data_IF_479607980245
#
_entry.id   IF_479607980245
#
_cell.length_a   1.000
_cell.length_b   1.000
_cell.length_c   1.000
_cell.angle_alpha   90.00
_cell.angle_beta   90.00
_cell.angle_gamma   90.00
#
_symmetry.space_group_name_H-M   'P 1'
#
loop_
_entity.id
_entity.type
_entity.pdbx_description
1 polymer ?
#
# COMPACT_ATOMS: atom_id res chain seq x y z
N UNK A 1 -22.07 -35.77 -0.10
CA UNK A 1 -21.34 -36.18 1.22
C UNK A 1 -20.73 -35.49 1.76
N UNK A 2 -20.68 -33.62 1.48
CA UNK A 2 -20.08 -32.60 1.31
C UNK A 2 -19.52 -32.12 2.56
N UNK A 3 -18.03 -32.22 2.78
CA UNK A 3 -17.56 -31.83 3.98
C UNK A 3 -17.69 -30.13 4.46
N UNK A 4 -18.42 -29.67 4.93
CA UNK A 4 -18.41 -28.00 5.15
C UNK A 4 -16.37 -27.88 5.99
N UNK A 5 -16.17 -26.57 4.88
CA UNK A 5 -15.33 -26.06 5.41
C UNK A 5 -15.82 -25.08 7.45
N UNK A 6 -14.45 -24.72 7.87
CA UNK A 6 -15.36 -23.87 9.37
C UNK A 6 -15.06 -22.28 8.27
N UNK A 7 -16.15 -22.00 9.05
CA UNK A 7 -16.45 -20.30 8.54
C UNK A 7 -15.35 -19.60 9.64
N UNK A 8 -14.11 -19.30 9.18
CA UNK A 8 -13.73 -18.18 9.53
C UNK A 8 -14.07 -17.11 10.58
N UNK A 9 -14.22 -17.12 11.59
CA UNK A 9 -14.79 -16.27 12.78
C UNK A 9 -14.26 -14.89 12.82
N UNK A 10 -15.07 -13.55 12.12
CA UNK A 10 -14.46 -12.59 11.72
C UNK A 10 -14.76 -12.10 13.40
N UNK A 11 -13.59 -12.02 13.79
CA UNK A 11 -13.78 -11.14 15.58
C UNK A 11 -13.85 -9.95 15.73
N UNK A 12 -15.17 -9.56 16.36
CA UNK A 12 -15.65 -7.95 16.14
C UNK A 12 -14.67 -7.39 17.01
N UNK A 13 -13.63 -6.63 16.73
CA UNK A 13 -12.63 -6.14 17.65
C UNK A 13 -13.84 -4.70 18.00
N UNK A 14 -13.77 -5.36 19.49
CA UNK A 14 -14.15 -4.29 20.43
C UNK A 14 -13.38 -3.07 20.35
N UNK A 15 -13.66 -1.58 19.95
CA UNK A 15 -13.24 -0.63 19.98
C UNK A 15 -13.50 -0.34 21.25
N UNK A 16 -12.52 0.09 22.58
CA UNK A 16 -12.50 0.29 23.51
C UNK A 16 -12.41 1.68 23.68
N UNK A 17 -14.08 2.70 23.82
CA UNK A 17 -13.56 4.10 24.10
C UNK A 17 -13.02 4.70 24.77
N UNK A 18 -11.77 5.32 24.96
CA UNK A 18 -11.18 5.98 25.85
C UNK A 18 -11.91 6.91 26.02
N UNK A 19 -12.82 7.04 27.71
CA UNK A 19 -13.00 8.46 28.08
C UNK A 19 -11.76 9.12 28.21
N UNK A 20 -11.82 10.27 27.49
CA UNK A 20 -10.80 11.52 27.44
C UNK A 20 -10.55 11.82 29.25
N UNK A 21 -9.17 11.95 29.96
CA UNK A 21 -8.53 12.84 30.46
C UNK A 21 -8.20 14.36 29.44
N UNK A 22 -8.90 15.47 29.63
CA UNK A 22 -8.37 16.37 29.01
C UNK A 22 -7.24 16.81 29.41
N UNK A 23 -6.32 16.49 28.29
CA UNK A 23 -4.90 17.38 28.19
C UNK A 23 -4.47 18.48 28.52
N UNK A 24 -4.09 19.30 29.84
CA UNK A 24 -3.39 20.65 29.21
C UNK A 24 -3.16 21.37 28.16
N UNK A 25 -3.27 22.62 27.98
CA UNK A 25 -2.64 23.21 26.87
C UNK A 25 -1.45 22.79 26.51
N UNK A 26 -1.03 22.48 25.98
CA UNK A 26 -0.07 21.87 25.49
C UNK A 26 1.15 22.82 23.99
N UNK A 27 1.33 23.69 24.41
CA UNK A 27 2.14 24.86 24.03
C UNK A 27 3.13 24.22 22.80
N UNK A 28 3.11 24.16 21.63
CA UNK A 28 3.73 24.26 20.23
C UNK A 28 5.11 23.36 20.65
N UNK A 29 4.85 21.89 21.50
CA UNK A 29 6.32 20.78 21.76
C UNK A 29 6.27 20.47 20.10
N UNK A 30 7.39 20.70 19.70
CA UNK A 30 8.19 19.96 18.36
C UNK A 30 7.46 18.39 18.63
N UNK A 31 6.95 17.91 17.27
CA UNK A 31 6.27 16.74 17.25
C UNK A 31 7.40 15.58 17.79
N UNK A 32 6.92 15.06 18.79
CA UNK A 32 7.72 13.62 18.92
C UNK A 32 8.75 12.70 18.07
N UNK A 33 7.31 12.70 16.92
CA UNK A 33 7.99 11.70 15.91
C UNK A 33 8.03 12.52 14.91
N UNK A 34 8.51 12.29 13.41
CA UNK A 34 9.47 12.76 12.29
C UNK A 34 9.40 11.79 11.23
N UNK A 35 9.26 12.14 10.27
CA UNK A 35 9.16 10.98 8.81
C UNK A 35 9.77 12.15 7.93
N UNK A 36 10.44 10.91 7.27
CA UNK A 36 11.19 11.11 5.88
C UNK A 36 10.16 9.98 4.64
N UNK A 37 9.49 10.28 3.54
CA UNK A 37 9.36 12.17 3.26
C UNK A 37 8.93 12.50 4.59
N UNK A 38 8.05 13.81 4.62
CA UNK A 38 6.71 13.58 5.93
C UNK A 38 5.73 13.89 5.35
N UNK A 39 5.37 13.45 3.87
CA UNK A 39 4.15 13.20 3.00
C UNK A 39 4.28 11.75 2.03
N UNK A 40 3.81 11.12 1.56
CA UNK A 40 3.38 10.00 0.66
C UNK A 40 2.49 10.39 -0.03
N UNK A 41 3.02 10.71 -1.34
CA UNK A 41 1.88 10.52 -2.52
C UNK A 41 2.54 9.78 -3.79
N UNK A 42 1.83 8.68 -4.19
CA UNK A 42 1.84 8.17 -4.86
C UNK A 42 1.04 7.77 -6.06
N UNK A 43 1.55 7.61 -7.00
CA UNK A 43 0.65 6.91 -8.56
C UNK A 43 0.33 5.33 -8.54
N UNK A 44 -0.88 4.86 -8.80
CA UNK A 44 -0.54 3.35 -8.35
C UNK A 44 -1.37 3.10 -9.29
N UNK A 45 -1.67 1.58 -10.07
CA UNK A 45 -2.77 1.07 -10.82
C UNK A 45 -3.64 -0.03 -10.49
N UNK A 46 -4.98 0.05 -10.58
CA UNK A 46 -5.63 -0.93 -10.58
C UNK A 46 -4.95 -2.07 -11.09
N UNK A 47 -5.04 -3.23 -10.09
CA UNK A 47 -4.23 -4.50 -9.99
C UNK A 47 -2.87 -4.62 -10.34
N UNK A 48 -2.15 -3.90 -9.40
CA UNK A 48 -1.01 -3.49 -9.02
C UNK A 48 -0.22 -3.58 -7.64
N UNK A 49 0.80 -3.74 -7.59
CA UNK A 49 1.31 -3.34 -5.91
C UNK A 49 2.75 -2.80 -5.98
N UNK A 50 3.35 -1.96 -5.13
CA UNK A 50 4.25 -1.11 -4.62
C UNK A 50 4.47 -0.79 -3.18
N UNK A 51 5.94 -1.03 -3.12
CA UNK A 51 6.46 -1.19 -1.45
C UNK A 51 7.14 0.48 -1.54
N UNK A 52 6.73 1.56 -0.25
CA UNK A 52 7.08 2.46 -0.64
C UNK A 52 7.64 2.20 0.96
N UNK A 53 9.65 2.50 0.54
CA UNK A 53 9.95 3.06 2.01
C UNK A 53 10.07 3.93 2.53
N UNK A 54 9.83 4.03 3.80
CA UNK A 54 9.65 5.98 4.67
C UNK A 54 10.76 5.28 5.48
N UNK A 55 11.43 6.48 6.59
CA UNK A 55 11.95 6.55 7.73
C UNK A 55 11.32 7.54 9.18
N UNK A 56 11.40 6.85 9.80
CA UNK A 56 10.73 7.53 10.90
C UNK A 56 12.03 7.56 11.92
N UNK A 57 11.81 9.42 12.98
CA UNK A 57 12.37 9.12 14.05
C UNK A 57 12.08 10.11 15.27
N UNK A 58 12.39 9.76 16.18
CA UNK A 58 11.63 9.90 17.59
C UNK A 58 12.85 10.65 18.18
N UNK A 59 11.86 11.93 18.90
CA UNK A 59 12.56 13.01 19.96
C UNK A 59 13.05 11.90 20.76
N UNK A 60 12.73 11.24 21.49
CA UNK A 60 12.47 10.59 22.47
C UNK A 60 12.76 8.98 22.57
N UNK A 61 13.23 8.08 23.99
CA UNK A 61 12.99 7.06 24.25
C UNK A 61 11.84 6.13 24.16
N UNK A 62 11.02 5.71 22.94
CA UNK A 62 9.56 4.56 23.13
C UNK A 62 9.93 3.04 23.47
N UNK A 63 8.43 2.69 23.57
CA UNK A 63 8.97 1.63 24.21
C UNK A 63 7.37 1.14 23.54
N UNK A 64 7.04 -0.18 23.14
CA UNK A 64 5.91 -1.06 22.28
C UNK A 64 5.57 -0.23 21.73
N UNK A 65 6.30 0.58 20.49
CA UNK A 65 5.87 1.33 19.13
C UNK A 65 5.30 0.04 18.24
N UNK A 66 4.30 0.47 18.39
CA UNK A 66 3.05 -0.29 16.91
C UNK A 66 2.85 0.71 16.23
N UNK A 67 2.85 0.73 14.72
CA UNK A 67 2.55 1.32 13.53
C UNK A 67 1.18 0.82 13.12
N UNK A 68 0.45 2.05 12.67
CA UNK A 68 -1.12 1.53 12.54
C UNK A 68 -1.66 2.32 11.43
N UNK A 69 -2.60 1.94 10.33
CA UNK A 69 -3.12 3.08 9.11
C UNK A 69 -4.48 2.85 9.28
N UNK A 70 -4.93 4.02 9.21
CA UNK A 70 -6.53 4.26 8.90
C UNK A 70 -7.14 3.31 8.37
N UNK A 71 -9.07 3.25 8.50
CA UNK A 71 -8.79 1.85 7.79
C UNK A 71 -9.57 2.34 6.48
N UNK A 72 -9.86 3.27 5.64
CA UNK A 72 -9.74 3.67 4.40
C UNK A 72 -8.90 3.05 3.37
N UNK A 73 -7.43 3.65 3.76
CA UNK A 73 -6.48 2.65 3.55
C UNK A 73 -5.75 1.01 4.02
N UNK A 74 -5.94 1.14 4.95
CA UNK A 74 -5.73 -0.43 5.47
C UNK A 74 -6.64 -1.19 4.38
N UNK A 75 -7.11 -1.06 3.56
CA UNK A 75 -8.06 -2.15 2.71
C UNK A 75 -6.97 -2.47 1.36
N UNK A 76 -5.93 -1.69 1.08
CA UNK A 76 -5.14 -1.54 0.11
C UNK A 76 -3.96 -1.30 0.43
N UNK A 77 -3.45 -1.36 1.85
CA UNK A 77 -2.20 -1.31 2.30
C UNK A 77 -2.15 -1.81 3.71
N UNK A 78 -0.40 -2.66 3.99
CA UNK A 78 -0.06 -3.07 5.26
C UNK A 78 0.94 -2.19 5.41
N UNK A 79 1.86 -2.37 6.54
CA UNK A 79 3.01 -1.39 7.00
C UNK A 79 3.46 -2.68 7.68
N UNK A 80 5.00 -2.97 7.47
CA UNK A 80 5.70 -3.47 8.31
C UNK A 80 7.27 -2.85 8.46
N UNK A 81 7.91 -2.92 9.60
CA UNK A 81 7.40 -3.76 10.38
C UNK A 81 5.94 -2.82 11.33
N UNK A 82 5.34 -4.36 12.14
CA UNK A 82 3.96 -3.78 12.37
C UNK A 82 4.02 -2.90 13.98
N UNK A 83 5.39 -3.60 14.19
CA UNK A 83 5.74 -2.97 15.75
C UNK A 83 7.25 -2.93 16.14
N UNK A 84 7.72 -2.29 16.81
CA UNK A 84 8.77 -2.41 17.64
C UNK A 84 9.18 -2.20 19.10
N UNK A 85 10.01 -3.18 19.60
CA UNK A 85 10.06 -3.31 21.07
C UNK A 85 10.30 -2.18 21.57
N UNK A 86 11.68 -1.22 21.10
CA UNK A 86 12.04 -0.19 21.50
C UNK A 86 12.63 0.62 19.97
N UNK A 87 12.10 2.33 20.13
CA UNK A 87 12.42 3.35 19.11
C UNK A 87 13.51 4.19 20.17
N UNK A 88 14.69 4.40 20.07
CA UNK A 88 15.94 4.98 20.86
C UNK A 88 15.97 6.64 20.07
N UNK A 89 16.01 7.41 20.93
CA UNK A 89 16.11 8.64 20.58
C UNK A 89 16.79 9.20 19.59
N UNK A 90 16.78 9.67 18.39
CA UNK A 90 17.20 9.93 17.06
C UNK A 90 17.88 9.22 16.37
N UNK A 91 17.46 8.14 16.34
CA UNK A 91 17.56 7.03 15.68
C UNK A 91 16.94 6.96 14.20
N UNK A 92 17.20 6.71 12.95
CA UNK A 92 16.29 6.25 12.19
C UNK A 92 15.61 4.89 11.89
N UNK A 93 14.66 4.63 11.80
CA UNK A 93 13.95 3.27 11.75
C UNK A 93 13.34 3.39 10.22
N UNK A 94 13.72 2.18 9.71
CA UNK A 94 12.94 2.07 8.47
C UNK A 94 11.43 1.44 8.48
N UNK A 95 10.83 2.26 7.37
CA UNK A 95 9.19 1.38 7.95
C UNK A 95 8.87 1.51 5.97
N UNK A 96 8.56 -0.02 5.61
CA UNK A 96 7.94 -0.23 4.53
C UNK A 96 6.43 -0.26 4.85
N UNK A 97 5.58 0.53 3.26
CA UNK A 97 4.17 0.68 3.26
C UNK A 97 4.39 -0.36 2.10
N UNK A 98 3.34 -1.24 2.05
CA UNK A 98 3.10 -2.30 0.64
C UNK A 98 1.46 -1.90 0.55
N UNK A 99 1.87 -0.99 -0.44
CA UNK A 99 0.31 -0.85 -1.02
C UNK A 99 0.02 -1.71 -2.48
N UNK A 100 -1.26 -2.31 -2.28
CA UNK A 100 -1.75 -3.26 -3.35
C UNK A 100 -2.99 -2.73 -3.78
N UNK A 101 -3.22 -2.33 -4.75
CA UNK A 101 -4.85 -1.72 -5.81
C UNK A 101 -5.27 -3.28 -6.12
N UNK A 102 -6.68 -4.13 -5.74
CA UNK A 102 -6.93 -4.90 -6.49
C UNK A 102 -7.10 -4.43 -7.92
N UNK A 103 -7.83 -5.64 -8.77
CA UNK A 103 -8.41 -5.03 -10.34
C UNK A 103 -9.80 -3.87 -9.57
N UNK A 104 -10.30 -4.62 -9.12
CA UNK A 104 -12.10 -3.78 -8.43
C UNK A 104 -11.26 -2.90 -7.22
N UNK A 105 -10.97 -1.28 -7.12
CA UNK A 105 -11.56 -0.67 -6.96
C UNK A 105 -12.89 -0.40 -6.62
N UNK A 106 -13.32 -0.63 -5.61
CA UNK A 106 -14.27 -0.09 -5.06
C UNK A 106 -14.21 0.90 -3.66
N UNK A 107 -14.88 2.81 -4.21
CA UNK A 107 -14.80 3.41 -3.64
C UNK A 107 -15.91 3.54 -2.58
N UNK A 108 -15.77 3.58 -1.02
CA UNK A 108 -16.31 4.15 0.00
C UNK A 108 -16.33 5.71 0.11
N UNK A 109 -17.10 6.05 0.21
CA UNK A 109 -17.17 7.76 0.66
C UNK A 109 -17.33 7.27 1.74
N UNK A 110 -16.26 8.05 2.91
CA UNK A 110 -16.56 8.16 4.01
C UNK A 110 -17.53 8.88 4.76
N UNK A 111 -18.07 8.64 5.67
CA UNK A 111 -18.61 9.44 6.52
C UNK A 111 -18.14 9.95 7.26
N UNK A 112 -18.65 11.24 8.33
CA UNK A 112 -17.54 12.46 8.87
C UNK A 112 -18.28 11.65 10.29
N UNK A 113 -19.32 10.89 10.64
CA UNK A 113 -18.77 9.97 12.14
C UNK A 113 -17.75 9.06 11.64
N UNK A 114 -17.38 8.26 10.57
CA UNK A 114 -16.78 7.24 10.97
C UNK A 114 -15.07 8.06 11.79
N UNK A 115 -15.01 9.34 10.84
CA UNK A 115 -13.47 9.87 11.10
C UNK A 115 -13.51 10.24 12.54
N UNK A 116 -14.22 10.77 13.35
CA UNK A 116 -14.37 10.94 14.42
C UNK A 116 -14.26 9.99 15.33
N UNK A 117 -15.20 9.05 15.11
CA UNK A 117 -14.61 7.72 15.78
C UNK A 117 -13.23 7.31 16.12
N UNK A 118 -12.34 7.23 14.40
CA UNK A 118 -11.07 6.50 14.24
C UNK A 118 -10.02 7.58 14.73
N UNK A 119 -10.07 8.98 14.64
CA UNK A 119 -9.11 9.59 15.34
C UNK A 119 -9.14 10.32 16.72
N UNK A 120 -10.39 10.10 17.49
CA UNK A 120 -10.82 10.52 18.53
C UNK A 120 -10.90 12.23 18.84
N UNK A 121 -10.09 12.93 20.03
CA UNK A 121 -9.95 14.43 20.19
C UNK A 121 -8.52 14.14 19.62
N UNK A 122 -7.36 13.17 19.41
CA UNK A 122 -6.09 13.55 19.58
C UNK A 122 -5.41 13.91 17.84
N UNK A 123 -6.61 13.97 17.01
CA UNK A 123 -6.16 14.59 15.73
C UNK A 123 -6.65 15.75 15.50
N UNK A 124 -5.33 16.90 14.99
CA UNK A 124 -5.54 17.98 14.79
C UNK A 124 -6.63 18.45 13.73
N UNK A 125 -7.13 19.73 13.47
CA UNK A 125 -8.13 19.85 12.45
C UNK A 125 -7.42 19.16 11.32
N UNK A 126 -6.03 19.79 10.80
CA UNK A 126 -5.56 19.58 9.13
C UNK A 126 -5.54 17.86 9.02
N UNK A 127 -5.40 17.09 9.92
CA UNK A 127 -5.58 15.55 9.75
C UNK A 127 -6.92 15.47 9.73
N UNK A 128 -7.67 15.73 10.11
CA UNK A 128 -9.35 15.85 10.02
C UNK A 128 -10.25 16.32 8.66
N UNK A 129 -9.42 17.11 8.41
CA UNK A 129 -9.90 18.07 7.05
C UNK A 129 -8.92 17.01 5.68
N UNK A 130 -7.71 16.41 6.04
CA UNK A 130 -6.99 15.82 5.13
C UNK A 130 -7.40 14.15 4.76
N UNK A 131 -8.37 14.17 5.73
CA UNK A 131 -9.17 12.60 5.43
C UNK A 131 -10.66 12.77 4.56
N UNK A 132 -11.42 14.38 4.44
CA UNK A 132 -12.44 14.53 4.55
C UNK A 132 -11.91 15.20 3.00
N UNK A 133 -10.81 15.55 2.57
CA UNK A 133 -10.66 15.68 1.11
C UNK A 133 -10.93 13.96 -0.01
N UNK A 134 -12.01 14.44 -0.32
CA UNK A 134 -12.62 12.88 -1.19
C UNK A 134 -12.45 13.69 -2.64
N UNK A 135 -12.04 12.78 -3.64
CA UNK A 135 -11.49 12.58 -5.00
C UNK A 135 -11.93 11.32 -5.20
N UNK A 136 -12.18 10.93 -6.33
CA UNK A 136 -12.67 9.25 -6.48
C UNK A 136 -11.74 8.78 -7.42
N UNK A 137 -10.19 9.50 -7.52
CA UNK A 137 -9.14 8.86 -8.12
C UNK A 137 -8.32 9.04 -6.87
N UNK A 138 -8.21 9.42 -5.60
CA UNK A 138 -7.64 9.10 -4.43
C UNK A 138 -8.00 8.94 -3.42
N UNK A 139 -7.54 7.98 -2.82
CA UNK A 139 -6.60 7.56 -1.28
C UNK A 139 -6.48 7.63 -0.71
N UNK A 140 -6.74 8.87 0.21
CA UNK A 140 -6.01 9.10 1.48
C UNK A 140 -6.29 8.07 2.79
N UNK A 141 -4.33 8.47 3.56
CA UNK A 141 -4.86 7.59 4.82
C UNK A 141 -3.87 8.23 5.35
N UNK A 142 -3.47 7.78 6.79
CA UNK A 142 -2.86 8.30 7.62
C UNK A 142 -2.02 6.88 8.63
N UNK A 143 -0.84 7.37 8.43
CA UNK A 143 0.10 6.00 9.42
C UNK A 143 0.30 6.84 11.17
N UNK A 144 -0.53 6.34 11.75
CA UNK A 144 0.28 6.69 13.11
C UNK A 144 1.07 5.80 13.95
N UNK A 145 1.61 6.54 14.74
CA UNK A 145 2.95 5.88 16.00
C UNK A 145 1.61 6.13 17.23
N UNK A 146 2.06 4.81 17.89
CA UNK A 146 1.28 4.12 19.08
C UNK A 146 2.84 3.64 19.80
N UNK A 147 2.68 4.43 20.97
CA UNK A 147 3.79 3.38 21.95
C UNK A 147 2.90 3.84 23.52
N UNK A 148 3.75 2.24 24.20
CA UNK A 148 3.42 2.10 25.96
C UNK A 148 4.26 3.43 26.52
N UNK A 149 3.96 4.23 27.61
CA UNK A 149 4.26 5.13 28.64
C UNK A 149 3.95 4.48 30.22
N UNK A 150 4.91 3.45 30.31
CA UNK A 150 4.34 2.90 32.09
C UNK A 150 4.88 4.28 32.91
N UNK A 151 3.90 4.63 33.25
CA UNK A 151 3.79 5.64 34.88
C UNK A 151 3.88 4.79 35.97
N UNK A 152 4.91 5.66 37.25
CA UNK A 152 4.80 5.38 37.99
C UNK A 152 3.84 5.70 39.33
N UNK A 153 2.97 4.95 39.93
CA UNK A 153 1.49 5.04 40.31
C UNK A 153 1.61 6.07 41.15
N UNK A 154 3.02 6.61 41.90
CA UNK A 154 3.69 7.61 42.94
C UNK A 154 2.57 8.69 43.45
N UNK A 155 1.35 9.51 42.43
CA UNK A 155 0.25 10.21 42.64
C UNK A 155 -1.16 9.52 43.38
N UNK A 156 -0.87 8.57 43.99
CA UNK A 156 -2.38 7.90 45.00
C UNK A 156 -1.59 6.70 45.84
N UNK A 157 -1.10 7.21 46.98
CA UNK A 157 -1.23 6.00 48.40
C UNK A 157 -1.28 4.25 47.96
N UNK A 158 -1.19 3.90 47.23
CA UNK A 158 -1.05 2.20 47.39
C UNK A 158 0.19 1.69 46.35
N UNK A 159 1.03 0.66 47.16
CA UNK A 159 1.84 0.08 46.74
C UNK A 159 1.88 -0.92 45.61
N UNK A 160 2.89 -0.66 44.21
CA UNK A 160 3.24 -1.26 43.46
C UNK A 160 1.68 -1.53 42.20
N UNK A 161 1.38 -0.92 41.76
CA UNK A 161 0.50 -0.53 40.31
C UNK A 161 1.54 0.34 39.50
N UNK A 162 1.99 0.21 38.56
CA UNK A 162 2.40 0.74 37.67
C UNK A 162 1.00 0.50 36.67
N UNK A 163 0.82 1.98 35.87
CA UNK A 163 0.22 1.62 34.78
C UNK A 163 0.51 1.98 33.18
N UNK A 164 0.20 0.66 32.30
CA UNK A 164 0.90 1.47 31.04
C UNK A 164 -0.81 2.05 30.39
N UNK A 165 -0.28 3.04 30.06
CA UNK A 165 -1.04 3.99 29.15
C UNK A 165 -0.32 3.75 27.61
N UNK A 166 -1.11 3.75 26.54
CA UNK A 166 -1.47 3.75 25.29
C UNK A 166 -1.32 5.22 24.97
N UNK A 167 -0.32 5.83 24.24
CA UNK A 167 0.04 7.03 23.32
C UNK A 167 -0.08 7.44 22.18
N UNK A 168 -0.67 7.99 21.38
CA UNK A 168 -1.01 8.16 19.98
C UNK A 168 0.08 9.57 19.97
N UNK A 169 1.37 9.30 18.78
CA UNK A 169 1.99 10.60 18.73
C UNK A 169 1.64 10.98 17.63
N UNK A 170 1.75 12.93 17.75
CA UNK A 170 1.05 13.53 17.38
C UNK A 170 1.16 14.37 15.93
N UNK A 171 1.91 13.36 15.21
CA UNK A 171 2.14 14.19 13.96
C UNK A 171 1.99 12.24 12.89
N UNK A 172 1.00 12.01 12.30
CA UNK A 172 1.02 11.05 11.37
C UNK A 172 1.19 11.21 10.17
N UNK A 173 2.15 10.14 9.66
CA UNK A 173 2.47 10.45 7.73
C UNK A 173 1.15 10.37 6.95
N UNK A 174 0.95 11.37 6.61
CA UNK A 174 -0.02 11.60 5.54
C UNK A 174 0.40 10.48 4.35
N UNK A 175 -0.60 10.20 3.76
CA UNK A 175 -0.55 9.07 2.90
C UNK A 175 -1.87 9.17 1.89
N UNK A 176 -1.28 8.94 0.31
CA UNK A 176 -2.45 10.09 -0.75
C UNK A 176 -1.53 8.56 -1.68
N UNK A 177 -2.55 7.66 -2.33
CA UNK A 177 -2.56 7.63 -3.44
C UNK A 177 -3.45 7.85 -5.01
N UNK A 178 -2.71 8.34 -5.46
CA UNK A 178 -3.70 8.20 -6.72
C UNK A 178 -4.04 7.27 -7.23
N UNK A 179 -5.28 6.86 -7.68
CA UNK A 179 -5.83 5.68 -8.36
C UNK A 179 -6.00 6.50 -9.90
N UNK A 180 -4.50 5.90 -10.84
CA UNK A 180 -4.77 5.86 -12.75
C UNK A 180 -4.87 4.90 -13.00
N UNK A 181 -5.42 5.00 -13.96
CA UNK A 181 -6.04 3.87 -15.19
C UNK A 181 -4.62 3.92 -16.26
N UNK A 182 -4.60 2.67 -16.09
CA UNK A 182 -3.77 2.52 -17.47
C UNK A 182 -3.83 2.41 -18.85
N UNK A 183 -2.98 2.86 -19.31
CA UNK A 183 -3.89 3.34 -20.97
C UNK A 183 -2.23 2.61 -21.51
N UNK A 184 -2.53 2.40 -23.28
CA UNK A 184 -1.41 2.73 -24.38
C UNK A 184 -0.62 3.71 -24.39
N UNK A 185 -1.00 4.93 -23.84
CA UNK A 185 -0.33 6.20 -23.49
C UNK A 185 0.78 6.24 -22.89
N UNK A 186 0.69 6.54 -21.57
CA UNK A 186 1.45 6.31 -20.91
C UNK A 186 2.00 5.30 -20.34
N UNK A 187 3.06 5.47 -20.09
CA UNK A 187 4.32 4.08 -19.79
C UNK A 187 5.14 4.81 -18.54
N UNK A 188 4.26 3.84 -17.91
CA UNK A 188 5.08 3.65 -16.58
C UNK A 188 6.53 3.63 -16.11
N UNK A 189 7.30 4.43 -15.56
CA UNK A 189 8.73 3.79 -14.87
C UNK A 189 8.47 2.52 -13.82
N UNK A 190 9.42 1.52 -14.37
CA UNK A 190 9.61 0.93 -13.12
C UNK A 190 8.87 -0.51 -13.56
N UNK A 191 8.85 -1.84 -12.57
CA UNK A 191 8.70 -2.68 -12.84
C UNK A 191 7.52 -2.89 -11.40
N UNK A 192 6.35 -2.79 -11.65
CA UNK A 192 4.92 -2.69 -11.07
C UNK A 192 4.61 -4.71 -10.39
N UNK A 193 4.83 -4.93 -9.04
CA UNK A 193 4.06 -6.02 -8.49
C UNK A 193 2.53 -5.92 -8.90
N UNK A 194 1.94 -7.24 -9.47
CA UNK A 194 0.94 -7.56 -10.05
C UNK A 194 0.29 -7.83 -8.03
N UNK A 195 -0.84 -7.17 -8.06
CA UNK A 195 -1.84 -7.25 -7.24
C UNK A 195 -2.13 -8.57 -6.60
N UNK A 196 -2.35 -9.42 -5.28
CA UNK A 196 -2.43 -10.95 -5.15
C UNK A 196 -3.56 -11.24 -6.29
N UNK A 197 -5.10 -10.42 -6.37
CA UNK A 197 -6.10 -11.28 -6.96
C UNK A 197 -5.41 -11.14 -8.42
N UNK A 198 -4.54 -11.22 -8.80
CA UNK A 198 -4.18 -11.27 -10.13
C UNK A 198 -3.13 -12.50 -10.64
N UNK A 199 -3.23 -12.99 -9.15
CA UNK A 199 -2.20 -14.32 -9.53
C UNK A 199 -3.18 -15.38 -9.80
N UNK A 200 -2.58 -16.62 -10.47
CA UNK A 200 -3.08 -17.25 -11.25
C UNK A 200 -1.95 -18.29 -11.05
N UNK A 201 -2.89 -19.89 -10.67
CA UNK A 201 -1.69 -21.05 -10.74
C UNK A 201 -1.66 -21.66 -12.52
N UNK A 202 -1.08 -22.01 -13.08
CA UNK A 202 -0.94 -23.14 -14.34
C UNK A 202 -1.73 -24.43 -13.71
N UNK A 203 -2.43 -24.72 -14.34
CA UNK A 203 -2.97 -26.14 -14.48
C UNK A 203 -1.93 -27.16 -15.17
N UNK A 204 -1.13 -26.83 -15.45
CA UNK A 204 0.01 -27.76 -16.54
C UNK A 204 1.23 -27.95 -15.23
N UNK A 205 2.07 -26.57 -15.24
CA UNK A 205 2.84 -26.39 -14.87
C UNK A 205 3.72 -26.41 -13.07
N UNK A 206 1.91 -25.76 -12.65
CA UNK A 206 2.03 -26.24 -11.00
C UNK A 206 2.78 -24.53 -10.80
N UNK A 207 2.99 -23.63 -11.72
CA UNK A 207 3.92 -22.27 -11.33
C UNK A 207 2.82 -21.20 -11.89
N UNK A 208 3.29 -20.30 -10.57
CA UNK A 208 2.24 -19.22 -10.99
C UNK A 208 2.62 -17.88 -11.72
N UNK A 209 1.39 -16.94 -12.24
CA UNK A 209 1.52 -16.27 -13.26
C UNK A 209 0.26 -15.12 -12.78
N UNK A 210 0.87 -14.39 -13.74
CA UNK A 210 -0.44 -12.93 -13.52
C UNK A 210 -1.07 -13.37 -14.85
N UNK A 211 -2.25 -13.51 -13.98
CA UNK A 211 -3.29 -14.06 -15.01
C UNK A 211 -3.75 -13.19 -16.52
N UNK A 212 -3.42 -12.07 -16.72
CA UNK A 212 -4.06 -10.86 -17.37
C UNK A 212 -2.60 -10.46 -17.74
N UNK A 213 -1.65 -10.90 -18.16
CA UNK A 213 -0.24 -9.80 -18.05
C UNK A 213 0.60 -10.30 -19.26
N UNK A 214 1.19 -9.58 -20.22
CA UNK A 214 2.31 -10.34 -20.82
C UNK A 214 3.76 -9.46 -20.21
N UNK A 215 4.96 -9.91 -20.33
CA UNK A 215 6.47 -9.37 -20.48
C UNK A 215 6.59 -9.36 -21.86
N UNK A 216 6.84 -8.48 -22.31
CA UNK A 216 7.53 -8.20 -23.91
C UNK A 216 8.63 -7.27 -23.54
N UNK A 217 9.79 -7.59 -24.30
CA UNK A 217 10.93 -6.96 -24.69
C UNK A 217 11.22 -6.60 -25.74
N UNK A 218 11.43 -5.81 -26.50
CA UNK A 218 11.37 -4.96 -27.78
C UNK A 218 13.18 -5.04 -28.12
N UNK A 219 13.18 -4.58 -29.68
CA UNK A 219 14.51 -4.53 -30.26
C UNK A 219 15.01 -3.83 -30.10
N UNK A 220 16.45 -3.45 -29.64
CA UNK A 220 17.13 -2.05 -30.23
C UNK A 220 16.73 -1.21 -30.85
N UNK A 221 16.43 0.11 -30.76
CA UNK A 221 15.69 0.78 -31.54
C UNK A 221 14.82 1.08 -32.22
N UNK A 222 13.63 0.30 -31.54
CA UNK A 222 12.53 0.52 -31.83
C UNK A 222 11.74 1.83 -30.88
N UNK A 223 11.16 2.65 -31.73
CA UNK A 223 10.78 3.67 -30.75
C UNK A 223 9.56 3.82 -30.01
N UNK A 224 9.49 4.89 -28.97
CA UNK A 224 8.24 4.69 -27.72
C UNK A 224 7.01 5.03 -28.96
N UNK A 225 6.68 5.72 -29.76
CA UNK A 225 5.82 5.99 -30.52
C UNK A 225 4.90 4.24 -31.40
N UNK A 226 6.08 3.52 -31.68
CA UNK A 226 5.90 2.33 -32.62
C UNK A 226 6.00 0.94 -31.14
N UNK A 227 6.31 1.06 -30.22
CA UNK A 227 5.99 0.87 -28.52
C UNK A 227 4.34 1.14 -28.61
N UNK A 228 3.88 1.83 -28.12
CA UNK A 228 2.69 2.26 -28.11
C UNK A 228 1.58 2.05 -29.14
N UNK A 229 2.29 1.90 -30.47
CA UNK A 229 0.87 1.97 -31.50
C UNK A 229 0.78 -0.04 -31.65
N UNK A 230 1.91 -0.85 -31.44
CA UNK A 230 1.76 -2.39 -30.96
C UNK A 230 1.21 -2.34 -30.41
N UNK A 231 0.73 -2.12 -29.44
CA UNK A 231 0.54 -2.47 -27.66
C UNK A 231 -1.29 -1.68 -27.56
N UNK A 232 -1.29 -0.55 -28.29
CA UNK A 232 -2.36 0.16 -28.50
C UNK A 232 -2.94 -0.93 -29.37
N UNK A 233 -2.68 -1.46 -30.49
CA UNK A 233 -3.80 -2.10 -31.57
C UNK A 233 -3.71 -3.89 -31.09
N UNK A 234 -3.11 -4.09 -30.29
CA UNK A 234 -3.17 -5.26 -29.52
C UNK A 234 -4.09 -5.64 -28.87
N UNK A 235 -4.84 -4.09 -28.19
CA UNK A 235 -5.34 -4.39 -27.21
C UNK A 235 -4.87 -3.96 -25.37
N UNK A 236 -3.64 -3.93 -25.23
CA UNK A 236 -3.01 -4.05 -24.10
C UNK A 236 -2.90 -2.36 -23.79
N UNK A 237 -2.55 -2.35 -22.15
CA UNK A 237 -2.02 -1.66 -21.46
C UNK A 237 -0.81 -1.53 -21.01
N UNK A 238 -0.37 -0.72 -20.70
CA UNK A 238 1.31 -0.66 -19.70
C UNK A 238 1.37 -0.73 -18.47
N UNK A 239 1.44 -1.14 -17.42
CA UNK A 239 1.29 -0.65 -16.43
C UNK A 239 2.92 -0.76 -15.41
N UNK A 240 3.91 -1.30 -16.53
CA UNK A 240 5.33 -0.84 -15.84
C UNK A 240 6.10 -0.93 -16.90
N UNK A 241 7.57 -0.61 -16.71
CA UNK A 241 8.40 -0.75 -17.96
C UNK A 241 10.27 -0.80 -17.49
N UNK A 242 10.90 -1.22 -17.62
CA UNK A 242 12.09 -1.41 -17.63
C UNK A 242 13.23 -1.04 -19.30
N UNK A 243 12.95 0.39 -19.28
CA UNK A 243 13.34 1.17 -20.63
C UNK A 243 14.62 0.77 -20.73
N UNK A 244 15.66 0.34 -20.12
CA UNK A 244 16.83 0.19 -20.14
C UNK A 244 17.03 -1.37 -20.91
N UNK A 245 16.99 -1.66 -20.99
CA UNK A 245 16.32 -3.41 -21.48
C UNK A 245 15.24 -3.66 -22.93
N UNK A 246 14.65 -2.02 -23.10
CA UNK A 246 13.11 -2.54 -24.02
C UNK A 246 11.96 -3.51 -22.80
N UNK A 247 12.21 -3.16 -22.27
CA UNK A 247 11.49 -4.31 -21.35
C UNK A 247 9.52 -3.74 -20.59
N UNK A 248 8.45 -4.05 -20.85
CA UNK A 248 7.52 -3.64 -21.12
C UNK A 248 6.59 -4.43 -20.43
N UNK A 249 5.79 -4.59 -19.10
CA UNK A 249 4.64 -5.28 -18.49
C UNK A 249 3.43 -4.52 -19.01
N UNK A 250 2.70 -5.54 -19.61
CA UNK A 250 1.48 -5.37 -20.71
C UNK A 250 0.37 -5.74 -20.22
N UNK A 251 -0.88 -5.63 -19.28
CA UNK A 251 -2.08 -5.68 -19.35
C UNK A 251 -2.81 -5.73 -20.25
N UNK A 252 -3.53 -6.70 -20.55
CA UNK A 252 -4.58 -6.81 -21.06
C UNK A 252 -6.01 -7.29 -20.28
N UNK A 253 -6.52 -6.19 -20.24
CA UNK A 253 -8.29 -6.00 -19.65
C UNK A 253 -9.20 -7.41 -19.28
N UNK A 254 -9.90 -7.90 -18.56
CA UNK A 254 -10.63 -8.93 -19.00
C UNK A 254 -10.27 -10.16 -19.56
N UNK A 255 -8.64 -9.79 -19.73
CA UNK A 255 -8.31 -11.24 -20.48
C UNK A 255 -7.88 -12.21 -19.31
N UNK A 256 -8.00 -13.45 -19.30
CA UNK A 256 -7.92 -14.74 -18.24
C UNK A 256 -6.03 -15.48 -18.92
N UNK A 257 -5.88 -16.37 -18.57
CA UNK A 257 -4.79 -17.41 -18.65
C UNK A 257 -4.51 -17.94 -20.32
N UNK A 258 -5.69 -18.11 -20.67
CA UNK A 258 -6.28 -19.10 -21.82
C UNK A 258 -5.89 -18.18 -22.84
N UNK A 259 -6.50 -16.53 -22.93
CA UNK A 259 -5.96 -15.62 -23.93
C UNK A 259 -5.02 -14.91 -24.11
N UNK A 260 -4.42 -15.19 -22.69
CA UNK A 260 -3.12 -14.58 -22.66
C UNK A 260 -2.08 -15.39 -23.87
N UNK A 261 -1.99 -16.62 -24.54
CA UNK A 261 -1.53 -17.10 -24.98
C UNK A 261 -1.26 -16.54 -26.18
N UNK A 262 -2.74 -16.11 -26.94
CA UNK A 262 -3.17 -15.93 -27.88
C UNK A 262 -2.64 -14.51 -27.98
N UNK A 263 -2.45 -13.87 -27.31
CA UNK A 263 -1.79 -12.27 -27.02
C UNK A 263 -0.42 -12.52 -27.22
N UNK A 264 0.24 -13.20 -26.55
CA UNK A 264 2.14 -13.55 -27.01
C UNK A 264 2.13 -14.01 -27.90
N UNK A 265 1.38 -14.70 -28.86
CA UNK A 265 1.60 -15.19 -29.99
C UNK A 265 1.00 -14.19 -31.36
N UNK A 266 0.22 -12.88 -30.99
CA UNK A 266 0.00 -12.05 -31.74
C UNK A 266 1.50 -10.63 -31.76
N UNK A 267 1.90 -10.61 -30.62
CA UNK A 267 3.12 -9.74 -30.22
C UNK A 267 4.15 -10.25 -31.27
N UNK A 268 4.39 -11.88 -30.57
CA UNK A 268 6.14 -12.12 -31.21
C UNK A 268 5.67 -11.98 -33.22
N UNK A 269 4.39 -11.94 -33.59
CA UNK A 269 4.63 -12.01 -34.99
C UNK A 269 4.96 -10.27 -35.12
N UNK A 270 4.89 -9.60 -34.46
CA UNK A 270 5.22 -8.17 -34.57
C UNK A 270 7.05 -8.04 -34.90
N UNK A 271 7.76 -7.48 -36.32
CA UNK A 271 8.85 -7.46 -36.09
C UNK A 271 10.21 -6.75 -35.37
N UNK A 272 9.26 -5.75 -34.59
CA UNK A 272 9.99 -5.06 -33.74
C UNK A 272 10.15 -5.80 -31.97
N UNK A 273 9.20 -6.81 -31.76
CA UNK A 273 9.00 -7.52 -30.77
C UNK A 273 10.03 -8.50 -30.95
N UNK A 274 11.25 -8.61 -29.87
CA UNK A 274 12.59 -9.64 -29.21
C UNK A 274 11.58 -10.93 -28.63
N UNK A 275 10.85 -10.50 -27.53
CA UNK A 275 10.44 -11.68 -27.13
C UNK A 275 8.84 -11.53 -26.54
N UNK A 276 8.09 -12.19 -26.15
CA UNK A 276 6.66 -12.20 -25.25
C UNK A 276 6.58 -13.37 -24.25
N UNK A 277 6.55 -13.35 -23.22
CA UNK A 277 5.96 -13.76 -22.85
C UNK A 277 4.98 -13.78 -21.34
N UNK A 278 4.27 -14.99 -20.53
CA UNK A 278 3.48 -14.96 -19.60
C UNK A 278 4.41 -14.18 -18.53
N UNK A 279 3.85 -13.02 -17.63
CA UNK A 279 4.61 -12.89 -16.47
C UNK A 279 4.97 -13.50 -15.27
N UNK A 280 6.19 -14.47 -14.36
CA UNK A 280 6.27 -15.11 -14.07
C UNK A 280 6.24 -14.51 -12.48
N UNK A 281 5.44 -14.87 -11.36
CA UNK A 281 5.51 -14.34 -9.97
C UNK A 281 7.22 -14.50 -9.56
N UNK A 282 7.42 -16.15 -10.02
CA UNK A 282 8.79 -16.38 -9.01
C UNK A 282 9.94 -16.22 -10.41
N UNK A 283 10.91 -14.92 -10.23
CA UNK A 283 12.34 -14.80 -11.20
C UNK A 283 13.17 -15.04 -9.95
N UNK A 284 13.01 -16.29 -9.85
CA UNK A 284 14.74 -17.01 -8.33
C UNK A 284 15.85 -16.29 -8.61
N UNK A 285 16.14 -15.27 -8.50
CA UNK A 285 17.77 -15.34 -8.52
C UNK A 285 18.43 -15.68 -9.97
N UNK A 286 17.76 -14.60 -10.41
CA UNK A 286 18.82 -14.84 -12.37
C UNK A 286 19.59 -14.07 -11.97
#
# INVERSE_FOLDING_TARGET
MFKSLPILSVSLLAFAVFAGASIGNFGNSKPMISWFPEQVVQDQFPGTAKVITVKSTSQKDLENVEFWITPQLNKYAAVEPTSIDKVEKNKEYTVQIIVSLPTTVKEKKLVERDIEGLLGDQADKDDKDFLKRWDKNKINGLLFVKSDKTIPWFQFWKKDKTKTIKLIQPKPLKITINVKQPSAEVIPVGISLPSSDRIVSDPESTLEYVGDEVVVVFKEGTTLETIRNIISTTGGVFVGSEQRINLYQIRFLGADLSQIDAKINLLELKEEVDSAFRHPLYLGDL
#
